data_IF_834609219634
#
_entry.id   IF_834609219634
#
_cell.length_a   1.000
_cell.length_b   1.000
_cell.length_c   1.000
_cell.angle_alpha   90.00
_cell.angle_beta   90.00
_cell.angle_gamma   90.00
#
_symmetry.space_group_name_H-M   'P 1'
#
loop_
_entity.id
_entity.type
_entity.pdbx_description
1 polymer ?
#
# COMPACT_ATOMS: atom_id res chain seq x y z
N UNK A 1 0.16 -88.00 22.99
CA UNK A 1 0.53 -87.11 22.00
C UNK A 1 -0.60 -85.58 22.25
N UNK A 2 0.87 -85.08 22.52
CA UNK A 2 0.75 -83.25 23.49
C UNK A 2 0.37 -82.26 22.37
N UNK A 3 -0.56 -81.19 21.96
CA UNK A 3 -0.39 -80.52 20.92
C UNK A 3 -0.08 -79.29 21.44
N UNK A 4 0.75 -78.81 21.23
CA UNK A 4 1.27 -77.44 21.99
C UNK A 4 1.21 -76.31 20.99
N UNK A 5 -0.06 -75.57 21.33
CA UNK A 5 -0.82 -74.59 20.18
C UNK A 5 0.28 -73.15 20.69
N UNK A 6 1.22 -72.70 19.98
CA UNK A 6 1.16 -71.58 19.71
C UNK A 6 1.04 -70.22 19.51
N UNK A 7 1.06 -69.07 20.27
CA UNK A 7 -0.10 -67.89 20.60
C UNK A 7 1.46 -67.16 20.08
N UNK A 8 1.52 -66.73 19.12
CA UNK A 8 1.79 -65.75 18.49
C UNK A 8 0.65 -64.33 18.94
N UNK A 9 1.58 -63.68 19.91
CA UNK A 9 0.96 -62.23 20.29
C UNK A 9 1.47 -61.22 19.52
N UNK A 10 0.61 -60.34 18.44
CA UNK A 10 0.38 -59.63 17.62
C UNK A 10 1.05 -58.20 18.28
N UNK A 11 1.99 -57.33 18.61
CA UNK A 11 2.35 -56.47 19.30
C UNK A 11 1.65 -55.33 18.31
N UNK A 12 0.92 -54.44 18.23
CA UNK A 12 0.32 -53.57 17.30
C UNK A 12 0.94 -52.37 18.09
N UNK A 13 2.16 -51.68 17.35
CA UNK A 13 2.68 -50.09 18.16
C UNK A 13 1.43 -49.40 17.03
N UNK A 14 0.67 -48.46 18.10
CA UNK A 14 -0.36 -47.54 17.61
C UNK A 14 0.78 -46.16 17.87
N UNK A 15 1.39 -45.93 16.80
CA UNK A 15 2.17 -44.19 15.98
C UNK A 15 0.81 -43.48 16.24
N UNK A 16 0.65 -43.08 17.39
CA UNK A 16 -0.11 -41.63 17.54
C UNK A 16 1.07 -40.42 16.75
N UNK A 17 0.69 -39.95 15.60
CA UNK A 17 0.69 -39.02 15.02
C UNK A 17 -0.10 -37.39 16.08
N UNK A 18 0.54 -37.33 16.78
CA UNK A 18 0.60 -36.32 17.57
C UNK A 18 0.74 -34.59 16.43
N UNK A 19 -0.13 -34.07 15.92
CA UNK A 19 -0.50 -33.52 14.82
C UNK A 19 -0.43 -32.00 15.70
N UNK A 20 0.75 -31.51 15.87
CA UNK A 20 0.99 -30.19 16.52
C UNK A 20 0.55 -29.12 15.69
N UNK A 21 -0.52 -28.62 16.50
CA UNK A 21 -0.92 -27.31 16.13
C UNK A 21 -0.12 -26.38 16.21
N UNK A 22 0.38 -26.39 15.50
CA UNK A 22 1.84 -25.14 15.49
C UNK A 22 0.37 -23.74 15.48
N UNK A 23 0.19 -22.89 16.51
CA UNK A 23 -0.59 -21.55 16.19
C UNK A 23 0.12 -20.86 15.58
N UNK A 24 -0.57 -20.35 14.38
CA UNK A 24 -0.26 -19.83 13.23
C UNK A 24 0.59 -18.65 14.35
N UNK A 25 2.01 -17.85 13.96
CA UNK A 25 2.23 -16.21 14.63
C UNK A 25 1.02 -15.65 13.70
N UNK A 26 0.38 -14.88 14.66
CA UNK A 26 -0.23 -13.67 14.46
C UNK A 26 0.34 -12.37 15.07
N UNK A 27 0.68 -11.47 13.94
CA UNK A 27 1.30 -10.04 14.12
C UNK A 27 0.06 -9.34 13.28
N UNK A 28 0.22 -7.79 13.95
CA UNK A 28 -0.43 -6.51 13.64
C UNK A 28 0.38 -6.19 12.76
N UNK A 29 -0.16 -5.41 11.64
CA UNK A 29 0.43 -4.49 10.51
C UNK A 29 0.11 -3.16 10.24
N UNK A 30 0.48 -2.06 10.65
CA UNK A 30 0.16 -1.00 10.70
C UNK A 30 0.24 -0.67 9.20
N UNK A 31 -0.93 -0.03 8.82
CA UNK A 31 -0.80 0.10 7.24
C UNK A 31 -1.56 1.61 6.83
N UNK A 32 -1.42 1.78 5.93
CA UNK A 32 -2.76 2.71 5.35
C UNK A 32 -4.20 2.46 4.57
N UNK A 33 -4.71 3.27 4.46
CA UNK A 33 -5.81 3.32 4.03
C UNK A 33 -6.29 2.80 2.25
N UNK A 34 -5.16 3.28 1.43
CA UNK A 34 -5.10 3.47 -0.02
C UNK A 34 -4.61 1.94 -0.52
N UNK A 35 -3.39 1.33 0.56
CA UNK A 35 -2.98 -0.50 0.48
C UNK A 35 -4.67 -1.20 0.69
N UNK A 36 -5.22 -0.89 1.81
CA UNK A 36 -6.08 -1.91 2.64
C UNK A 36 -7.31 -1.54 1.25
N UNK A 37 -7.22 -0.81 1.11
CA UNK A 37 -8.72 -0.27 0.01
C UNK A 37 -8.49 -0.72 -1.54
N UNK A 38 -7.04 -1.00 -2.05
CA UNK A 38 -6.90 -2.04 -3.12
C UNK A 38 -7.18 -3.40 -3.04
N UNK A 39 -7.67 -3.79 -1.98
CA UNK A 39 -7.60 -5.36 -1.88
C UNK A 39 -6.31 -6.30 -1.83
N UNK A 40 -5.40 -5.89 -2.00
CA UNK A 40 -4.16 -6.52 -1.95
C UNK A 40 -3.84 -6.71 -0.88
N UNK A 41 -4.22 -6.82 0.62
CA UNK A 41 -4.08 -7.60 1.62
C UNK A 41 -4.87 -9.03 1.63
N UNK A 42 -6.27 -8.84 1.39
CA UNK A 42 -6.81 -10.10 0.99
C UNK A 42 -6.38 -10.82 0.31
N UNK A 43 -5.84 -10.49 -1.19
CA UNK A 43 -4.99 -11.77 -1.90
C UNK A 43 -3.79 -12.16 -1.31
N UNK A 44 -2.94 -11.01 -0.46
CA UNK A 44 -1.52 -11.75 -0.18
C UNK A 44 -1.71 -12.52 1.34
N UNK A 45 -2.77 -11.96 1.85
CA UNK A 45 -2.34 -12.60 3.25
C UNK A 45 -2.92 -14.36 3.14
N UNK A 46 -3.17 -15.08 2.77
CA UNK A 46 -3.46 -16.32 2.70
C UNK A 46 -2.48 -17.16 2.11
N UNK A 47 -1.36 -15.90 0.95
CA UNK A 47 -0.58 -16.11 0.40
C UNK A 47 0.92 -16.66 1.37
N UNK A 48 0.61 -15.31 2.18
CA UNK A 48 1.75 -14.84 3.56
C UNK A 48 1.81 -15.80 4.49
N UNK A 49 0.52 -16.65 4.63
CA UNK A 49 0.34 -17.91 5.80
C UNK A 49 0.84 -18.96 5.31
N UNK A 50 0.82 -19.02 3.65
CA UNK A 50 1.26 -20.30 3.17
C UNK A 50 2.82 -20.57 3.31
N UNK A 51 3.32 -19.67 2.98
CA UNK A 51 4.54 -19.20 2.58
C UNK A 51 5.54 -19.48 4.29
N UNK A 52 4.86 -18.54 4.99
CA UNK A 52 5.51 -18.58 6.22
C UNK A 52 4.95 -18.70 7.36
N UNK A 53 4.29 -19.01 7.51
CA UNK A 53 3.26 -19.81 8.67
C UNK A 53 2.50 -18.48 9.39
N UNK A 54 2.68 -17.24 8.94
CA UNK A 54 2.37 -16.01 10.04
C UNK A 54 0.78 -15.29 9.35
N UNK A 55 -0.03 -15.44 10.34
CA UNK A 55 -1.45 -14.56 10.23
C UNK A 55 -1.17 -13.00 10.51
N UNK A 56 -1.61 -12.36 9.74
CA UNK A 56 -1.34 -10.90 9.04
C UNK A 56 -3.11 -10.07 10.23
N UNK A 57 -2.83 -9.67 11.02
CA UNK A 57 -3.94 -8.55 11.12
C UNK A 57 -3.62 -7.17 10.56
N UNK A 58 -4.61 -6.33 9.80
CA UNK A 58 -4.23 -4.97 9.53
C UNK A 58 -5.24 -4.46 10.00
N UNK A 59 -4.22 -3.17 10.55
CA UNK A 59 -5.01 -1.55 11.05
C UNK A 59 -4.52 -1.18 10.30
N UNK A 60 -5.26 -0.24 9.23
CA UNK A 60 -5.61 0.65 8.00
C UNK A 60 -5.79 2.08 8.54
N UNK A 61 -5.64 2.98 8.74
CA UNK A 61 -5.46 4.13 8.71
C UNK A 61 -4.20 5.50 8.12
N UNK A 62 -4.84 6.58 8.49
CA UNK A 62 -4.07 7.30 7.44
C UNK A 62 -2.43 7.48 7.69
N UNK A 63 -1.63 7.36 6.83
CA UNK A 63 -0.30 6.76 7.00
C UNK A 63 0.25 7.78 8.71
N UNK A 64 0.00 8.99 8.59
CA UNK A 64 0.30 9.60 9.87
C UNK A 64 -0.04 9.14 11.30
N UNK A 65 -0.94 8.14 10.89
CA UNK A 65 -1.73 7.50 12.16
C UNK A 65 -0.90 6.46 12.25
N UNK A 66 -0.91 5.76 11.30
CA UNK A 66 -0.38 4.18 11.84
C UNK A 66 1.08 4.51 12.09
N UNK A 67 2.07 5.37 11.44
CA UNK A 67 3.36 5.85 11.99
C UNK A 67 3.17 6.26 14.25
N UNK A 68 1.94 6.87 14.55
CA UNK A 68 2.28 7.39 15.83
C UNK A 68 1.29 5.68 16.30
N UNK A 69 0.70 5.14 15.61
CA UNK A 69 0.33 3.80 16.89
C UNK A 69 1.74 3.00 16.60
N UNK A 70 2.52 3.25 15.64
CA UNK A 70 3.93 2.21 15.47
C UNK A 70 4.77 2.66 17.33
N UNK A 71 4.76 4.19 17.08
CA UNK A 71 5.22 4.63 18.69
C UNK A 71 4.70 4.19 19.54
N UNK A 72 3.46 3.63 19.81
CA UNK A 72 2.70 3.64 21.30
C UNK A 72 3.37 2.22 21.02
N UNK A 73 3.72 1.55 20.18
CA UNK A 73 4.03 -0.03 20.33
C UNK A 73 2.55 -0.76 19.68
N UNK A 74 1.49 -0.24 19.27
CA UNK A 74 0.43 -0.93 19.16
C UNK A 74 0.36 -1.85 17.62
N UNK A 75 1.51 -2.32 16.91
CA UNK A 75 1.81 -3.11 15.94
C UNK A 75 3.68 -3.82 16.15
N UNK A 76 3.36 -4.72 15.31
CA UNK A 76 4.48 -5.05 15.18
C UNK A 76 5.30 -5.12 13.78
N UNK A 77 4.29 -4.49 12.67
CA UNK A 77 5.45 -3.96 11.64
C UNK A 77 5.07 -2.93 10.87
N UNK A 78 5.30 -1.88 10.40
CA UNK A 78 4.71 -0.76 9.71
C UNK A 78 4.88 -1.15 8.13
N UNK A 79 3.78 -1.18 7.24
CA UNK A 79 3.80 -1.39 6.04
C UNK A 79 2.84 -0.32 5.13
N UNK A 80 3.62 0.72 4.67
CA UNK A 80 3.27 2.05 3.93
C UNK A 80 4.17 2.69 2.63
N UNK A 81 3.63 3.88 2.18
CA UNK A 81 4.31 4.14 0.91
C UNK A 81 4.94 6.04 1.28
N UNK A 82 5.05 6.20 2.56
CA UNK A 82 5.21 7.70 2.80
C UNK A 82 6.91 7.26 2.68
N UNK A 83 7.88 7.44 2.37
CA UNK A 83 8.98 7.10 2.07
C UNK A 83 9.67 8.17 3.23
N UNK A 84 9.32 9.97 2.94
CA UNK A 84 10.11 10.78 4.12
C UNK A 84 9.47 10.47 5.75
N UNK A 85 8.22 10.22 6.16
CA UNK A 85 7.65 9.96 7.30
C UNK A 85 7.75 8.78 8.30
N UNK A 86 8.61 7.42 6.97
CA UNK A 86 9.06 6.62 7.39
C UNK A 86 10.46 6.62 7.65
N UNK A 87 10.90 7.00 6.78
CA UNK A 87 12.73 7.62 7.46
C UNK A 87 12.77 8.60 8.47
N UNK A 88 11.75 9.36 8.83
CA UNK A 88 11.60 10.36 10.16
C UNK A 88 11.22 9.24 11.13
N UNK A 89 10.55 8.12 10.99
CA UNK A 89 9.87 7.11 11.94
C UNK A 89 11.38 6.42 12.24
N UNK A 90 12.30 6.09 11.47
CA UNK A 90 13.43 5.21 11.62
C UNK A 90 13.89 6.15 12.55
N UNK A 91 14.60 7.78 12.13
CA UNK A 91 15.43 8.91 13.34
C UNK A 91 14.83 8.76 14.42
N UNK A 92 13.79 8.34 15.03
CA UNK A 92 13.25 8.71 16.15
C UNK A 92 13.58 7.23 17.03
N UNK A 93 14.31 6.18 16.51
CA UNK A 93 14.56 5.08 16.90
C UNK A 93 13.98 4.01 17.38
N UNK A 94 12.34 4.64 17.12
CA UNK A 94 10.99 3.21 16.85
C UNK A 94 11.26 2.60 16.02
N UNK A 95 11.63 2.76 14.72
CA UNK A 95 11.55 2.10 13.45
C UNK A 95 13.01 1.87 13.33
N UNK A 96 13.66 0.39 13.00
CA UNK A 96 15.20 -0.28 13.03
C UNK A 96 15.09 -0.35 11.69
N UNK A 97 14.64 -0.81 10.70
CA UNK A 97 15.51 -1.15 8.77
C UNK A 97 13.64 -0.70 8.38
N UNK A 98 13.83 -0.04 6.70
CA UNK A 98 13.04 -0.18 6.00
C UNK A 98 13.54 -1.14 4.84
N UNK A 99 12.36 -1.68 4.32
CA UNK A 99 12.92 -2.56 3.10
C UNK A 99 11.50 -2.39 1.57
N UNK A 100 12.17 -1.79 0.91
CA UNK A 100 11.63 -1.35 -0.35
C UNK A 100 10.93 -3.10 -0.90
N UNK A 101 10.05 -3.15 -1.21
CA UNK A 101 9.27 -4.33 -1.86
C UNK A 101 8.44 -4.25 -3.01
N UNK A 102 7.78 -3.36 -2.45
CA UNK A 102 6.76 -3.28 -4.46
C UNK A 102 6.88 -1.80 -4.59
N UNK A 103 6.35 -1.18 -5.73
CA UNK A 103 5.92 0.24 -6.30
C UNK A 103 4.76 0.30 -7.20
N UNK A 104 3.99 1.26 -7.59
CA UNK A 104 3.15 1.85 -8.36
C UNK A 104 3.49 2.67 -8.77
N UNK A 105 2.12 3.64 -9.73
CA UNK A 105 3.22 4.76 -10.61
C UNK A 105 1.42 5.78 -9.83
N UNK A 106 2.32 6.87 -9.82
CA UNK A 106 1.60 8.25 -9.72
C UNK A 106 0.87 8.35 -11.11
N UNK A 107 -0.23 9.00 -11.19
CA UNK A 107 -1.26 9.30 -11.85
C UNK A 107 -2.01 10.12 -12.39
N UNK A 108 -2.10 11.06 -12.88
CA UNK A 108 -3.00 12.70 -12.80
C UNK A 108 -4.07 12.05 -14.06
N UNK A 109 -5.66 11.64 -13.18
CA UNK A 109 -6.84 11.59 -13.95
C UNK A 109 -7.25 12.83 -14.03
N UNK A 110 -8.07 12.82 -15.28
CA UNK A 110 -9.26 14.13 -15.70
C UNK A 110 -10.08 13.46 -16.78
N UNK A 111 -11.04 15.23 -17.10
CA UNK A 111 -11.99 14.42 -17.99
C UNK A 111 -11.09 13.99 -19.54
N UNK A 112 -11.78 13.22 -19.84
CA UNK A 112 -12.29 12.49 -21.20
C UNK A 112 -11.69 13.53 -22.31
N UNK A 113 -12.87 14.39 -22.25
CA UNK A 113 -13.55 15.40 -23.25
C UNK A 113 -13.05 16.88 -22.85
N UNK A 114 -12.23 16.98 -22.16
CA UNK A 114 -11.41 18.43 -21.76
C UNK A 114 -10.73 18.91 -22.90
N UNK A 115 -11.09 20.18 -23.57
CA UNK A 115 -10.98 20.74 -24.26
C UNK A 115 -9.29 20.88 -24.52
N UNK A 116 -8.77 20.55 -23.33
CA UNK A 116 -6.91 21.03 -23.08
C UNK A 116 -6.43 19.06 -22.94
N UNK A 117 -7.47 18.32 -23.06
CA UNK A 117 -6.79 17.39 -23.22
C UNK A 117 -6.02 16.34 -24.17
N UNK A 118 -5.97 17.21 -25.37
CA UNK A 118 -4.85 16.62 -26.34
C UNK A 118 -3.84 17.33 -26.40
N UNK A 119 -3.64 18.38 -25.57
CA UNK A 119 -2.18 19.60 -25.12
C UNK A 119 -2.07 18.56 -23.37
N UNK A 120 -2.66 17.90 -22.98
CA UNK A 120 -2.08 17.52 -21.58
C UNK A 120 -1.84 16.13 -21.67
N UNK A 121 -2.48 15.06 -22.05
CA UNK A 121 -2.66 13.74 -22.59
C UNK A 121 -1.01 13.17 -22.90
N UNK A 122 -0.86 12.41 -22.37
CA UNK A 122 0.89 11.64 -22.63
C UNK A 122 1.98 12.36 -22.37
N UNK A 123 2.23 13.64 -21.19
CA UNK A 123 3.35 14.24 -20.87
C UNK A 123 3.09 13.50 -19.45
N UNK A 124 4.53 13.72 -19.05
CA UNK A 124 5.15 13.73 -17.53
C UNK A 124 4.01 14.82 -16.35
N UNK A 125 4.16 13.93 -15.52
CA UNK A 125 2.82 14.26 -14.56
C UNK A 125 3.29 15.69 -14.02
N UNK A 126 4.54 16.42 -13.80
CA UNK A 126 4.84 17.68 -13.87
C UNK A 126 4.95 18.50 -14.81
N UNK A 127 4.51 17.92 -16.31
CA UNK A 127 4.20 18.88 -17.40
C UNK A 127 2.57 19.29 -17.37
N UNK A 128 2.01 18.30 -16.84
CA UNK A 128 0.51 17.98 -16.79
C UNK A 128 0.11 19.44 -15.67
N UNK A 129 1.08 19.12 -14.47
CA UNK A 129 0.42 20.30 -13.39
C UNK A 129 0.54 21.58 -13.98
N UNK A 130 1.65 21.98 -14.76
CA UNK A 130 2.38 23.32 -15.04
C UNK A 130 1.06 23.88 -15.84
N UNK A 131 0.55 22.71 -17.48
CA UNK A 131 -0.81 23.29 -17.79
C UNK A 131 -1.76 23.07 -17.08
N UNK A 132 -2.00 22.78 -15.94
CA UNK A 132 -3.01 22.68 -15.11
C UNK A 132 -2.93 23.88 -14.38
N UNK A 133 -1.76 24.51 -13.84
CA UNK A 133 -1.96 25.73 -13.34
C UNK A 133 -1.78 26.72 -14.85
N UNK A 134 -1.54 27.23 -15.76
CA UNK A 134 -1.12 28.48 -16.92
C UNK A 134 -3.07 28.52 -17.23
N UNK A 135 -3.46 27.15 -17.69
CA UNK A 135 -4.70 27.14 -17.69
C UNK A 135 -6.18 27.40 -16.63
N UNK A 136 -5.83 27.33 -15.56
CA UNK A 136 -6.61 27.58 -14.70
C UNK A 136 -7.58 26.52 -14.31
N UNK A 137 -7.37 25.03 -15.22
CA UNK A 137 -8.05 23.95 -14.94
C UNK A 137 -8.30 23.60 -13.34
N UNK A 138 -9.77 23.50 -13.37
CA UNK A 138 -10.33 22.57 -12.26
C UNK A 138 -9.65 21.34 -11.69
N UNK A 139 -8.99 21.47 -9.99
CA UNK A 139 -7.68 20.79 -9.99
C UNK A 139 -8.32 20.30 -8.47
N UNK A 140 -8.70 18.91 -8.08
CA UNK A 140 -9.06 18.60 -6.74
C UNK A 140 -8.05 17.71 -5.93
N UNK A 141 -7.32 18.80 -4.92
CA UNK A 141 -6.64 18.07 -3.77
C UNK A 141 -7.59 17.68 -2.59
N UNK A 142 -6.43 16.33 -2.21
CA UNK A 142 -7.06 15.73 -1.59
C UNK A 142 -6.99 17.02 0.22
N UNK A 143 -6.15 17.34 0.13
CA UNK A 143 -6.24 18.66 1.83
C UNK A 143 -5.95 17.90 2.87
N UNK A 144 -5.65 16.85 2.67
CA UNK A 144 -5.57 15.90 4.03
C UNK A 144 -4.32 15.34 4.68
N UNK A 145 -3.15 16.02 4.30
CA UNK A 145 -2.08 15.64 4.59
C UNK A 145 -1.69 14.46 5.02
N UNK A 146 -2.48 13.20 3.78
CA UNK A 146 -2.04 11.97 3.54
C UNK A 146 -1.05 11.71 2.22
N UNK A 147 -0.28 10.99 2.34
CA UNK A 147 0.63 10.24 1.47
C UNK A 147 0.29 11.04 0.12
N UNK A 148 -0.51 11.35 -0.82
CA UNK A 148 -0.99 11.58 -2.34
C UNK A 148 -1.20 12.79 -1.89
N UNK A 149 -1.76 13.76 -1.02
CA UNK A 149 -1.39 14.97 -0.95
C UNK A 149 -0.23 15.65 -0.33
N UNK A 150 0.74 15.05 0.16
CA UNK A 150 2.23 15.28 0.06
C UNK A 150 2.96 14.73 -1.36
N UNK A 151 2.82 14.35 -1.76
CA UNK A 151 3.07 14.03 -3.16
C UNK A 151 2.74 15.32 -4.35
N UNK A 152 1.03 15.32 -4.46
CA UNK A 152 1.01 16.91 -5.14
C UNK A 152 1.66 17.85 -4.30
N UNK A 153 1.68 18.33 -3.14
CA UNK A 153 2.33 19.36 -2.59
C UNK A 153 3.91 19.53 -3.23
N UNK A 154 4.71 18.24 -3.07
CA UNK A 154 5.68 18.13 -4.17
C UNK A 154 6.01 18.70 -5.34
N UNK A 155 5.15 18.72 -6.67
CA UNK A 155 4.84 18.66 -7.68
C UNK A 155 4.74 20.11 -7.87
N UNK A 156 3.75 20.77 -7.07
CA UNK A 156 3.40 22.58 -7.14
C UNK A 156 4.83 22.81 -6.29
N UNK A 157 5.70 22.51 -5.30
CA UNK A 157 6.66 23.03 -4.86
C UNK A 157 7.89 22.84 -5.79
N UNK A 158 8.04 21.94 -6.90
CA UNK A 158 8.86 21.46 -7.92
C UNK A 158 8.61 22.81 -8.88
N UNK A 159 7.53 23.16 -9.10
CA UNK A 159 6.77 23.78 -10.36
C UNK A 159 7.22 25.57 -9.50
N UNK A 160 7.52 25.75 -8.42
CA UNK A 160 7.79 26.85 -7.48
C UNK A 160 5.97 27.76 -7.33
N UNK A 161 5.43 27.19 -7.24
CA UNK A 161 4.29 27.01 -7.07
C UNK A 161 3.50 27.28 -5.66
N UNK A 162 2.50 27.94 -4.63
CA UNK A 162 1.86 27.47 -3.61
C UNK A 162 0.59 28.01 -3.94
N UNK A 163 -0.02 26.49 -3.58
CA UNK A 163 -1.22 26.14 -3.31
C UNK A 163 -2.38 26.90 -2.78
N UNK A 164 -2.22 27.57 -1.97
CA UNK A 164 -2.62 28.64 -1.15
C UNK A 164 -2.95 29.85 -1.99
N UNK A 165 -2.34 30.52 -2.77
CA UNK A 165 -2.23 31.29 -3.73
C UNK A 165 -3.65 31.32 -4.84
N UNK A 166 -3.91 29.89 -5.04
CA UNK A 166 -5.15 29.45 -6.01
C UNK A 166 -6.00 29.10 -5.39
N UNK A 167 -5.81 28.82 -4.45
CA UNK A 167 -6.72 27.55 -3.30
C UNK A 167 -8.56 28.96 -3.81
N UNK A 168 -9.51 28.07 -3.89
CA UNK A 168 -11.13 28.37 -3.89
C UNK A 168 -11.21 29.12 -4.94
N UNK A 169 -10.42 28.77 -5.70
CA UNK A 169 -10.44 29.49 -7.31
C UNK A 169 -10.97 27.76 -8.27
N UNK A 170 -9.73 27.90 -8.96
CA UNK A 170 -9.71 26.56 -9.98
C UNK A 170 -9.27 25.39 -8.83
N UNK A 171 -8.44 25.41 -7.92
CA UNK A 171 -8.24 24.72 -6.83
C UNK A 171 -8.60 24.54 -5.67
N UNK A 172 -9.34 22.99 -5.34
CA UNK A 172 -10.41 23.00 -4.33
C UNK A 172 -9.77 21.56 -3.78
N UNK A 173 -9.39 21.89 -2.45
CA UNK A 173 -9.38 20.82 -1.45
C UNK A 173 -11.09 20.31 -0.72
N UNK A 174 -10.76 18.78 -0.24
CA UNK A 174 -12.01 18.31 -0.14
C UNK A 174 -11.85 18.22 1.23
N UNK A 175 -10.74 17.66 1.94
CA UNK A 175 -10.44 17.26 3.49
C UNK A 175 -10.61 15.60 3.00
N UNK A 176 -11.25 14.92 2.66
CA UNK A 176 -11.51 13.49 2.23
C UNK A 176 -10.23 12.45 1.87
N UNK A 177 -10.88 11.30 1.84
CA UNK A 177 -9.47 10.41 0.85
C UNK A 177 -10.01 10.21 -0.58
N UNK A 178 -8.76 9.67 -0.79
CA UNK A 178 -8.98 9.43 -2.24
C UNK A 178 -10.14 8.80 -2.82
N UNK A 179 -10.97 8.20 -2.36
CA UNK A 179 -12.22 7.60 -3.38
C UNK A 179 -13.06 8.84 -3.12
N UNK A 180 -13.29 9.67 -1.90
CA UNK A 180 -14.17 10.97 -2.26
C UNK A 180 -13.95 11.75 -2.78
N UNK A 181 -12.27 12.13 -2.79
CA UNK A 181 -11.69 12.86 -3.61
C UNK A 181 -11.90 12.54 -5.49
N UNK A 182 -11.44 11.69 -5.96
CA UNK A 182 -11.71 11.10 -7.23
C UNK A 182 -13.57 11.15 -7.61
N UNK A 183 -14.88 11.04 -6.85
CA UNK A 183 -16.10 11.04 -6.94
C UNK A 183 -16.18 12.13 -7.29
N UNK A 184 -15.62 13.71 -6.60
CA UNK A 184 -15.92 14.57 -6.57
C UNK A 184 -14.74 15.13 -7.71
N UNK A 185 -13.71 15.18 -8.41
CA UNK A 185 -13.10 15.22 -9.54
C UNK A 185 -14.02 14.96 -10.83
N UNK A 186 -14.55 13.86 -10.39
CA UNK A 186 -14.89 13.25 -11.86
C UNK A 186 -16.64 14.32 -11.78
N UNK A 187 -17.36 14.24 -11.07
CA UNK A 187 -18.48 15.21 -11.15
C UNK A 187 -18.25 16.42 -11.31
N UNK A 188 -17.17 16.74 -11.10
CA UNK A 188 -16.65 18.24 -11.51
C UNK A 188 -16.19 18.40 -13.29
N UNK A 189 -15.45 17.22 -13.71
CA UNK A 189 -14.95 17.25 -14.67
C UNK A 189 -13.50 18.18 -14.60
N UNK A 190 -13.14 17.37 -13.44
CA UNK A 190 -11.49 18.42 -12.72
C UNK A 190 -10.73 17.20 -12.80
N UNK A 191 -9.34 17.03 -12.85
CA UNK A 191 -7.93 16.91 -12.67
C UNK A 191 -8.33 16.50 -10.95
N UNK A 192 -7.32 15.29 -10.76
CA UNK A 192 -6.73 15.20 -9.10
C UNK A 192 -5.69 14.49 -9.69
N UNK A 193 -4.81 14.06 -8.68
CA UNK A 193 -3.55 12.87 -8.86
C UNK A 193 -3.93 11.73 -7.89
N UNK A 194 -3.72 10.57 -8.20
CA UNK A 194 -3.94 9.47 -7.39
C UNK A 194 -2.79 8.44 -7.63
N UNK A 195 -2.85 7.34 -6.89
CA UNK A 195 -2.02 6.13 -7.83
C UNK A 195 -2.49 5.17 -8.18
N UNK A 196 -1.76 4.30 -9.43
CA UNK A 196 -2.73 3.34 -10.21
C UNK A 196 -3.45 2.56 -9.72
N UNK A 197 -2.72 2.03 -8.46
CA UNK A 197 -3.65 0.65 -7.73
C UNK A 197 -4.91 1.56 -7.19
N UNK A 198 -5.35 2.51 -6.63
CA UNK A 198 -6.13 3.63 -6.19
C UNK A 198 -6.91 3.29 -7.51
N UNK A 199 -6.30 4.32 -8.23
CA UNK A 199 -7.46 4.60 -9.82
C UNK A 199 -8.20 2.86 -10.19
N UNK A 200 -7.67 2.01 -10.87
CA UNK A 200 -7.96 0.58 -11.28
C UNK A 200 -8.85 -0.14 -10.22
N UNK A 201 -9.14 0.16 -8.58
CA UNK A 201 -9.89 -0.12 -7.69
C UNK A 201 -11.40 0.86 -7.70
N UNK A 202 -11.20 2.17 -7.91
CA UNK A 202 -12.51 3.00 -8.25
C UNK A 202 -13.35 2.70 -9.68
N UNK A 203 -14.68 2.07 -9.12
CA UNK A 203 -15.59 2.00 -10.03
C UNK A 203 -16.25 3.12 -10.49
N UNK A 204 -16.02 4.24 -10.22
CA UNK A 204 -17.33 5.20 -10.85
C UNK A 204 -16.26 6.45 -11.20
N UNK A 205 -15.51 6.02 -12.49
CA UNK A 205 -14.67 6.42 -13.68
C UNK A 205 -15.65 7.60 -13.83
N UNK A 206 -16.73 7.45 -14.33
CA UNK A 206 -17.51 8.14 -15.44
C UNK A 206 -17.15 8.22 -16.53
N UNK A 207 -16.40 9.51 -16.85
CA UNK A 207 -15.72 10.52 -18.44
C UNK A 207 -14.31 10.86 -17.50
N UNK A 208 -14.07 10.26 -16.85
CA UNK A 208 -12.85 10.82 -15.95
C UNK A 208 -11.46 9.84 -16.52
N UNK A 209 -10.53 9.55 -16.75
CA UNK A 209 -9.36 8.85 -17.45
C UNK A 209 -7.95 9.23 -17.42
N UNK A 210 -6.81 8.53 -17.13
CA UNK A 210 -5.93 8.48 -16.70
C UNK A 210 -5.26 9.39 -18.16
N UNK A 211 -4.99 10.23 -17.97
CA UNK A 211 -4.07 11.79 -18.89
C UNK A 211 -2.42 11.35 -18.70
N UNK A 212 -2.01 10.91 -17.68
CA UNK A 212 -0.21 10.94 -17.26
C UNK A 212 0.07 10.29 -16.44
N UNK A 213 1.62 10.19 -16.47
CA UNK A 213 1.83 9.10 -15.26
C UNK A 213 3.16 10.01 -15.13
N UNK A 214 3.96 9.83 -13.51
CA UNK A 214 4.63 10.07 -12.96
C UNK A 214 6.09 8.71 -13.13
N UNK A 215 6.99 8.91 -14.32
CA UNK A 215 8.11 8.21 -14.74
C UNK A 215 8.90 8.01 -13.72
N UNK A 216 9.35 9.64 -12.95
CA UNK A 216 10.64 9.85 -12.48
C UNK A 216 10.33 10.08 -10.74
N UNK A 217 9.39 9.29 -10.34
CA UNK A 217 9.11 9.29 -9.18
C UNK A 217 7.98 8.04 -8.74
N UNK A 218 8.60 7.03 -8.52
CA UNK A 218 7.54 5.72 -8.28
C UNK A 218 7.14 5.71 -6.51
N UNK A 219 5.41 5.20 -6.64
CA UNK A 219 4.98 5.35 -5.46
C UNK A 219 5.31 3.79 -4.62
N UNK A 220 6.46 4.01 -4.00
CA UNK A 220 7.02 2.77 -3.22
C UNK A 220 6.74 2.68 -2.07
N UNK A 221 6.07 1.28 -1.90
CA UNK A 221 6.08 0.52 -0.51
C UNK A 221 6.89 -0.14 0.10
N UNK A 222 6.97 0.36 1.35
CA UNK A 222 8.02 -0.16 2.07
C UNK A 222 7.66 -0.82 3.73
N UNK A 223 8.21 -2.08 3.62
CA UNK A 223 7.54 -2.91 5.11
C UNK A 223 9.31 -1.88 6.20
N UNK A 224 8.48 -1.17 7.35
CA UNK A 224 9.36 -0.57 8.26
C UNK A 224 9.76 -1.90 9.65
N UNK A 225 9.96 -2.21 10.37
CA UNK A 225 9.92 -3.06 11.33
C UNK A 225 10.69 -2.05 12.54
N UNK A 226 10.09 -2.85 13.47
CA UNK A 226 10.04 -1.93 14.94
C UNK A 226 10.88 -2.01 15.38
N UNK A 227 11.49 -1.40 16.59
CA UNK A 227 12.89 -1.60 17.33
C UNK A 227 12.71 -2.24 18.64
N UNK A 228 12.89 -3.84 18.94
CA UNK A 228 12.43 -4.56 20.02
C UNK A 228 13.08 -3.98 21.74
N UNK A 229 13.98 -3.32 21.08
CA UNK A 229 14.44 -2.26 22.25
C UNK A 229 13.65 -0.97 23.34
N UNK A 230 12.54 -0.65 21.83
CA UNK A 230 11.54 0.27 22.28
C UNK A 230 10.23 -0.51 22.55
N UNK A 231 10.02 -1.65 21.89
CA UNK A 231 8.68 -2.02 22.38
C UNK A 231 8.96 -3.87 22.13
N UNK A 232 8.85 -4.03 23.13
CA UNK A 232 9.12 -5.42 23.79
C UNK A 232 8.35 -6.25 23.25
N UNK A 233 6.88 -6.02 23.17
CA UNK A 233 6.38 -7.11 22.72
C UNK A 233 6.26 -7.27 20.93
N UNK A 234 6.84 -6.84 20.35
CA UNK A 234 6.87 -7.09 19.27
C UNK A 234 7.72 -8.24 18.98
N UNK A 235 6.71 -8.89 17.43
CA UNK A 235 7.05 -10.47 16.93
C UNK A 235 8.18 -10.30 16.20
N UNK A 236 9.23 -10.29 16.99
CA UNK A 236 10.44 -9.37 15.11
C UNK A 236 10.43 -11.14 14.61
N UNK A 237 11.08 -12.42 14.86
CA UNK A 237 11.20 -13.12 13.87
C UNK A 237 9.80 -13.55 13.09
N UNK A 238 8.30 -13.40 13.78
CA UNK A 238 7.62 -13.27 12.33
C UNK A 238 6.92 -12.10 11.34
N UNK A 239 7.92 -11.39 11.85
CA UNK A 239 7.76 -9.93 11.52
C UNK A 239 9.21 -10.33 9.68
N UNK A 240 10.60 -10.64 10.10
CA UNK A 240 11.41 -10.83 9.71
C UNK A 240 11.18 -12.27 8.85
N UNK A 241 9.92 -13.40 8.66
CA UNK A 241 9.53 -14.27 8.09
C UNK A 241 9.35 -13.45 6.92
N UNK A 242 7.94 -12.66 6.97
CA UNK A 242 7.69 -11.86 6.41
C UNK A 242 8.23 -10.90 5.29
N UNK A 243 8.75 -10.31 5.79
CA UNK A 243 9.96 -9.63 4.81
C UNK A 243 10.89 -10.37 4.00
N UNK A 244 11.39 -11.65 4.57
CA UNK A 244 11.82 -12.42 3.94
C UNK A 244 11.48 -13.22 2.58
N UNK A 245 10.20 -13.48 2.86
CA UNK A 245 9.37 -13.81 1.82
C UNK A 245 8.69 -12.59 0.74
N UNK A 246 8.23 -11.28 1.00
CA UNK A 246 8.23 -10.25 0.00
C UNK A 246 9.58 -10.01 -0.65
N UNK A 247 10.68 -10.15 -0.42
CA UNK A 247 12.13 -10.23 -0.81
C UNK A 247 12.29 -11.35 -1.51
N UNK A 248 11.74 -12.65 -1.28
CA UNK A 248 12.38 -13.50 -2.37
C UNK A 248 11.38 -13.69 -3.91
N UNK A 249 11.91 -14.66 -4.91
CA UNK A 249 11.00 -14.73 -5.64
C UNK A 249 9.63 -15.06 -5.82
N UNK A 250 9.26 -15.62 -4.86
CA UNK A 250 7.71 -16.47 -4.80
C UNK A 250 6.90 -15.15 -4.09
N UNK A 251 7.54 -14.12 -3.21
CA UNK A 251 6.84 -12.71 -2.97
C UNK A 251 6.84 -11.97 -4.26
N UNK A 252 8.21 -11.87 -4.70
CA UNK A 252 8.20 -10.92 -6.11
C UNK A 252 6.83 -12.22 -7.05
N UNK A 253 6.78 -13.13 -7.61
CA UNK A 253 5.46 -13.75 -8.20
C UNK A 253 4.39 -13.38 -7.67
N UNK A 254 4.25 -13.36 -6.47
CA UNK A 254 2.70 -13.11 -5.64
C UNK A 254 2.61 -11.39 -6.02
N UNK A 255 3.10 -10.52 -5.90
CA UNK A 255 3.49 -9.35 -6.30
C UNK A 255 2.63 -8.76 -7.76
N UNK A 256 3.53 -9.59 -8.14
CA UNK A 256 3.41 -9.83 -9.75
C UNK A 256 2.54 -10.23 -11.16
N UNK A 257 1.67 -10.92 -9.82
CA UNK A 257 0.15 -11.65 -10.10
C UNK A 257 -0.91 -11.02 -9.85
N UNK A 258 -0.93 -10.09 -8.59
CA UNK A 258 -1.95 -9.10 -8.28
C UNK A 258 -2.71 -8.10 -9.26
N UNK A 259 -4.02 -8.33 -9.79
CA UNK A 259 -4.55 -7.66 -10.49
C UNK A 259 -5.67 -6.99 -10.06
N UNK A 260 -5.67 -5.51 -10.53
CA UNK A 260 -7.30 -5.36 -10.51
C UNK A 260 -7.28 -4.49 -12.25
N UNK A 261 -8.58 -5.04 -12.31
CA UNK A 261 -9.46 -4.95 -14.04
C UNK A 261 -8.67 -5.40 -14.95
N UNK A 262 -7.56 -6.43 -15.23
CA UNK A 262 -7.00 -6.87 -15.45
C UNK A 262 -5.60 -6.33 -15.80
N UNK A 263 -5.54 -5.39 -14.93
CA UNK A 263 -3.95 -4.64 -15.40
C UNK A 263 -3.39 -4.79 -13.79
N UNK A 264 -1.91 -5.02 -14.25
CA UNK A 264 -0.81 -4.94 -13.16
C UNK A 264 -1.33 -3.44 -11.86
N UNK A 265 -1.04 -3.99 -10.56
CA UNK A 265 -1.89 -2.56 -9.62
C UNK A 265 -0.45 -2.15 -8.70
N UNK A 266 0.54 -3.71 -8.67
CA UNK A 266 1.82 -3.23 -8.53
C UNK A 266 2.89 -3.76 -9.20
N UNK A 267 4.34 -3.22 -8.97
CA UNK A 267 5.35 -4.24 -9.35
C UNK A 267 6.37 -4.61 -8.28
N UNK A 268 6.87 -5.58 -8.58
CA UNK A 268 7.65 -6.39 -6.96
C UNK A 268 9.27 -5.33 -7.32
N UNK A 269 10.04 -5.08 -6.43
CA UNK A 269 11.24 -4.86 -6.74
C UNK A 269 12.50 -5.49 -6.48
#
# INVERSE_FOLDING_TARGET
>A
MKNILSRILFLSVFVTLSSSNVLADNIIVQSSTSLKNSGFYRYLAPILQHYTGVEIRVVAVGTGQAIKNMKNCDGDVLITHAKKAEIEFLKTGYGLKRFEFMYNNWVIVGPRKAKTEKDIRGHEIREIMEKIYDKKEKFISRGDNSGTHMKELSLWKELALVPEEFSKTWYLETGSGQGATLMIANELGAFTITDTATWYSFKNKGDSEIVGYDNNDLNTYAVTTVNPKKCKNVKTSAVEKIVTFLKSDNGKRAISKFRLNNANAFFPI
#
